data_IF_398553585417
#
_entry.id   IF_398553585417
#
_cell.length_a   1.000
_cell.length_b   1.000
_cell.length_c   1.000
_cell.angle_alpha   90.00
_cell.angle_beta   90.00
_cell.angle_gamma   90.00
#
_symmetry.space_group_name_H-M   'P 1'
#
loop_
_entity.id
_entity.type
_entity.pdbx_description
1 polymer ?
#
# COMPACT_ATOMS: atom_id res chain seq x y z
N UNK A 1 -17.07 -22.13 -3.56
CA UNK A 1 -16.45 -21.13 -4.00
C UNK A 1 -16.71 -20.21 -3.03
N UNK A 2 -15.67 -18.93 -2.63
CA UNK A 2 -15.56 -17.94 -2.03
C UNK A 2 -17.16 -16.94 -2.55
N UNK A 3 -17.53 -16.93 -1.77
CA UNK A 3 -19.05 -15.83 -2.13
C UNK A 3 -18.74 -14.75 -1.50
N UNK A 4 -17.47 -14.31 -1.16
CA UNK A 4 -17.22 -12.61 -0.90
C UNK A 4 -18.31 -12.19 -1.77
N UNK A 5 -18.97 -10.85 -0.57
CA UNK A 5 -19.72 -9.45 -1.30
C UNK A 5 -19.18 -8.16 -1.01
N UNK A 6 -18.38 -7.51 -2.47
CA UNK A 6 -17.96 -6.52 -2.35
C UNK A 6 -18.72 -5.64 -2.08
N UNK A 7 -18.99 -4.67 -1.18
CA UNK A 7 -19.81 -3.97 -1.01
C UNK A 7 -19.79 -2.53 -1.52
N UNK A 8 -18.74 -2.16 -1.79
CA UNK A 8 -18.30 -0.67 -2.33
C UNK A 8 -18.86 -0.88 -3.89
N UNK A 9 -19.43 -2.22 -4.48
CA UNK A 9 -19.71 -2.22 -6.15
C UNK A 9 -21.27 -2.11 -5.86
N UNK A 10 -22.13 -2.30 -5.03
CA UNK A 10 -23.42 -2.23 -4.55
C UNK A 10 -24.18 -1.17 -4.44
N UNK A 11 -25.39 -0.98 -5.07
CA UNK A 11 -25.61 0.27 -5.27
C UNK A 11 -26.70 1.05 -3.95
N UNK A 12 -26.91 1.90 -4.16
CA UNK A 12 -28.10 2.61 -2.66
C UNK A 12 -29.05 1.91 -2.28
N UNK A 13 -29.83 0.62 -3.08
CA UNK A 13 -30.37 0.44 -2.35
C UNK A 13 -30.27 -0.80 -1.37
N UNK A 14 -29.21 -1.79 -2.21
CA UNK A 14 -28.65 -2.87 -1.75
C UNK A 14 -27.27 -2.39 -0.19
N UNK A 15 -26.68 -1.44 -0.30
CA UNK A 15 -26.51 -0.61 0.66
C UNK A 15 -27.01 -0.62 2.05
N UNK A 16 -28.23 0.31 1.64
CA UNK A 16 -29.56 0.52 3.00
C UNK A 16 -29.67 -0.87 3.38
N UNK A 17 -30.15 -1.82 2.37
CA UNK A 17 -30.00 -3.34 2.99
C UNK A 17 -29.67 -3.66 4.03
N UNK A 18 -28.28 -3.88 3.51
CA UNK A 18 -26.76 -4.38 4.50
C UNK A 18 -26.71 -4.19 5.70
N UNK A 19 -27.01 -2.49 5.65
CA UNK A 19 -27.14 -1.57 6.77
C UNK A 19 -27.66 -2.26 7.63
N UNK A 20 -29.42 -2.06 7.58
CA UNK A 20 -30.47 -2.01 7.99
C UNK A 20 -30.68 -3.68 8.72
N UNK A 21 -30.26 -4.97 8.03
CA UNK A 21 -30.31 -5.83 8.81
C UNK A 21 -29.14 -6.53 9.74
N UNK A 22 -28.37 -5.23 10.07
CA UNK A 22 -27.65 -5.57 10.62
C UNK A 22 -27.38 -4.42 12.10
N UNK A 23 -29.11 -4.35 12.30
CA UNK A 23 -29.54 -3.58 13.59
C UNK A 23 -29.01 -1.70 13.56
N UNK A 24 -28.43 -0.80 12.15
CA UNK A 24 -28.50 0.14 11.72
C UNK A 24 -29.27 1.22 11.09
N UNK A 25 -29.24 2.38 11.18
CA UNK A 25 -30.73 3.41 10.44
C UNK A 25 -29.46 3.67 9.44
N UNK A 26 -29.72 3.57 8.19
CA UNK A 26 -28.66 3.87 7.11
C UNK A 26 -29.21 5.38 6.98
N UNK A 27 -27.94 5.98 6.91
CA UNK A 27 -27.55 7.30 6.08
C UNK A 27 -27.99 7.84 4.98
N UNK A 28 -28.40 8.96 4.52
CA UNK A 28 -29.11 9.48 3.11
C UNK A 28 -27.76 9.57 2.32
N UNK A 29 -26.41 9.79 2.36
CA UNK A 29 -25.96 10.00 1.34
C UNK A 29 -25.17 8.63 0.91
N UNK A 30 -24.79 8.25 -0.32
CA UNK A 30 -24.32 7.11 -0.72
C UNK A 30 -22.88 6.89 -0.23
N UNK A 31 -21.85 8.11 0.10
CA UNK A 31 -20.70 8.00 0.72
C UNK A 31 -20.88 7.81 1.88
N UNK A 32 -21.45 8.53 2.91
CA UNK A 32 -22.06 8.16 4.07
C UNK A 32 -22.35 6.33 4.62
N UNK A 33 -22.98 5.70 3.41
CA UNK A 33 -23.64 4.54 3.32
C UNK A 33 -22.43 3.74 3.30
N UNK A 34 -21.35 3.95 2.50
CA UNK A 34 -20.28 3.32 2.27
C UNK A 34 -19.35 3.38 3.42
N UNK A 35 -19.07 4.40 3.87
CA UNK A 35 -18.16 4.14 5.37
C UNK A 35 -19.18 3.34 6.56
N UNK A 36 -20.08 3.49 6.84
CA UNK A 36 -21.15 2.50 7.49
C UNK A 36 -20.81 1.19 7.31
N UNK A 37 -21.63 0.45 6.18
CA UNK A 37 -21.11 -0.80 5.80
C UNK A 37 -19.55 -1.07 6.01
N UNK A 38 -18.37 -0.18 5.69
CA UNK A 38 -17.08 -1.10 5.92
C UNK A 38 -16.78 -1.21 7.60
N UNK A 39 -17.50 -0.20 8.44
CA UNK A 39 -17.07 -0.62 9.57
C UNK A 39 -18.30 -1.80 10.25
N UNK A 40 -19.35 -2.07 9.67
CA UNK A 40 -20.29 -3.22 9.99
C UNK A 40 -19.86 -4.20 9.41
N UNK A 41 -18.80 -4.41 8.68
CA UNK A 41 -18.32 -6.06 7.96
C UNK A 41 -17.33 -6.27 9.15
N UNK A 42 -16.88 -5.30 9.18
CA UNK A 42 -15.64 -6.00 10.11
C UNK A 42 -16.00 -6.55 11.37
N UNK A 43 -17.35 -6.08 11.78
CA UNK A 43 -18.04 -6.47 13.21
C UNK A 43 -18.89 -7.90 13.04
N UNK A 44 -19.78 -7.60 11.94
CA UNK A 44 -20.85 -8.58 11.61
C UNK A 44 -20.55 -8.82 10.16
N UNK A 45 -19.57 -9.89 9.81
CA UNK A 45 -19.87 -10.67 7.95
C UNK A 45 -21.20 -10.90 7.53
N UNK A 46 -21.20 -11.03 6.37
CA UNK A 46 -22.39 -11.31 5.30
C UNK A 46 -23.04 -13.00 5.99
N UNK A 47 -22.03 -13.61 6.44
CA UNK A 47 -22.57 -15.29 6.90
C UNK A 47 -22.93 -15.58 8.16
N UNK A 48 -22.51 -14.22 9.46
CA UNK A 48 -22.85 -14.35 10.32
C UNK A 48 -24.42 -13.68 11.06
N UNK A 49 -24.80 -13.17 9.90
CA UNK A 49 -26.27 -12.41 9.51
C UNK A 49 -26.93 -13.22 9.01
N UNK A 50 -27.85 -13.99 10.16
CA UNK A 50 -28.83 -15.41 9.56
C UNK A 50 -29.75 -15.04 9.16
N UNK A 51 -30.35 -14.03 9.58
CA UNK A 51 -31.71 -13.62 9.33
C UNK A 51 -32.14 -12.03 8.80
N UNK A 52 -33.49 -11.74 8.00
CA UNK A 52 -33.14 -10.41 7.29
C UNK A 52 -34.27 -9.66 8.86
N UNK A 53 -34.14 -8.80 8.93
CA UNK A 53 -35.27 -7.79 9.33
C UNK A 53 -36.56 -7.84 8.52
N UNK A 54 -36.35 -7.58 7.42
CA UNK A 54 -37.81 -7.09 6.59
C UNK A 54 -38.38 -8.59 6.21
N UNK A 55 -39.36 -7.71 6.19
CA UNK A 55 -40.87 -8.58 5.50
C UNK A 55 -40.34 -9.65 4.42
N UNK A 56 -40.93 -10.72 4.05
CA UNK A 56 -40.45 -12.14 2.89
C UNK A 56 -40.74 -10.76 1.88
N UNK A 57 -41.99 -10.40 1.68
CA UNK A 57 -42.16 -9.55 0.42
C UNK A 57 -41.00 -8.60 0.09
N UNK A 58 -40.92 -7.95 0.89
CA UNK A 58 -39.83 -6.70 0.40
C UNK A 58 -38.14 -7.34 0.62
N UNK A 59 -37.97 -8.46 1.00
CA UNK A 59 -37.24 -9.28 0.46
C UNK A 59 -36.85 -10.16 -0.66
N UNK A 60 -38.05 -10.51 -1.24
CA UNK A 60 -38.70 -11.04 -2.76
C UNK A 60 -38.21 -9.55 -3.60
N UNK A 61 -39.02 -8.91 -3.50
CA UNK A 61 -38.75 -7.39 -4.15
C UNK A 61 -37.72 -6.98 -4.45
N UNK A 62 -36.60 -7.13 -3.66
CA UNK A 62 -35.45 -6.48 -3.62
C UNK A 62 -34.33 -7.38 -4.39
N UNK A 63 -34.71 -8.80 -4.20
CA UNK A 63 -34.06 -10.28 -4.90
C UNK A 63 -34.83 -9.84 -6.10
N UNK A 64 -35.81 -9.51 -6.82
CA UNK A 64 -36.24 -9.21 -7.96
C UNK A 64 -35.60 -7.89 -8.78
N UNK A 65 -35.38 -6.64 -8.11
CA UNK A 65 -34.87 -5.55 -8.88
C UNK A 65 -33.65 -5.58 -8.67
N UNK A 66 -32.25 -6.77 -7.97
CA UNK A 66 -31.29 -7.09 -7.90
C UNK A 66 -31.28 -8.19 -9.20
N UNK A 67 -31.77 -8.81 -9.61
CA UNK A 67 -31.43 -9.74 -10.44
C UNK A 67 -32.29 -9.28 -12.07
N UNK A 68 -32.91 -7.79 -12.12
CA UNK A 68 -32.96 -7.51 -13.13
C UNK A 68 -31.89 -6.60 -13.61
N UNK A 69 -31.15 -6.03 -12.62
CA UNK A 69 -29.68 -5.18 -12.69
C UNK A 69 -28.61 -6.45 -13.29
N UNK A 70 -28.58 -7.66 -12.60
CA UNK A 70 -27.73 -8.89 -12.85
C UNK A 70 -28.21 -9.02 -14.81
N UNK A 71 -29.49 -9.49 -14.70
CA UNK A 71 -29.95 -9.45 -16.51
C UNK A 71 -29.46 -8.95 -17.44
N UNK A 72 -29.34 -7.32 -17.53
CA UNK A 72 -29.01 -6.34 -18.13
C UNK A 72 -27.28 -6.48 -18.18
N UNK A 73 -27.05 -6.84 -17.12
CA UNK A 73 -25.18 -6.72 -17.56
C UNK A 73 -24.88 -7.89 -18.18
N UNK A 74 -25.64 -8.88 -17.30
CA UNK A 74 -25.64 -10.38 -18.37
C UNK A 74 -25.17 -10.52 -19.82
N UNK A 75 -26.34 -9.70 -20.08
CA UNK A 75 -26.57 -9.37 -21.92
C UNK A 75 -25.09 -8.45 -22.31
N UNK A 76 -24.89 -7.58 -22.09
CA UNK A 76 -23.71 -6.91 -21.94
C UNK A 76 -22.41 -7.94 -22.39
N UNK A 77 -22.21 -8.46 -20.89
CA UNK A 77 -21.03 -9.66 -20.98
C UNK A 77 -21.15 -10.41 -21.93
N UNK A 78 -22.07 -11.26 -21.96
CA UNK A 78 -22.22 -12.58 -23.09
C UNK A 78 -21.55 -11.77 -24.83
N UNK A 79 -21.64 -10.21 -24.87
CA UNK A 79 -21.71 -9.79 -25.85
C UNK A 79 -20.35 -9.24 -26.10
N UNK A 80 -19.75 -8.64 -25.34
CA UNK A 80 -18.75 -8.56 -24.79
C UNK A 80 -17.80 -8.16 -23.44
N UNK A 81 -16.93 -9.28 -22.87
CA UNK A 81 -16.49 -9.22 -22.42
C UNK A 81 -15.97 -8.13 -21.52
N UNK A 82 -16.24 -7.62 -20.26
CA UNK A 82 -15.96 -6.56 -19.19
C UNK A 82 -15.73 -7.11 -17.86
N UNK A 83 -14.23 -7.10 -17.27
CA UNK A 83 -13.83 -7.50 -15.97
C UNK A 83 -14.56 -6.91 -14.94
N UNK A 84 -14.94 -5.10 -15.39
CA UNK A 84 -15.28 -4.80 -14.35
C UNK A 84 -16.96 -4.92 -13.77
N UNK A 85 -17.97 -4.83 -15.45
CA UNK A 85 -19.26 -5.61 -15.31
C UNK A 85 -18.87 -6.80 -14.60
N UNK A 86 -18.11 -8.05 -15.26
CA UNK A 86 -17.87 -8.84 -14.43
C UNK A 86 -18.41 -9.15 -12.70
N UNK A 87 -17.19 -8.32 -12.56
CA UNK A 87 -16.95 -8.16 -10.81
C UNK A 87 -18.36 -7.71 -10.25
N UNK A 88 -18.93 -6.58 -10.72
CA UNK A 88 -20.19 -6.12 -9.89
C UNK A 88 -20.88 -7.23 -10.19
N UNK A 89 -21.35 -8.01 -10.94
CA UNK A 89 -22.41 -8.78 -11.71
C UNK A 89 -22.77 -10.49 -10.60
N UNK A 90 -21.16 -10.30 -10.50
CA UNK A 90 -20.53 -11.43 -9.61
C UNK A 90 -21.08 -11.09 -7.89
N UNK A 91 -20.78 -10.06 -7.51
CA UNK A 91 -21.20 -9.24 -6.55
C UNK A 91 -22.60 -9.59 -6.48
N UNK A 92 -23.45 -8.86 -7.04
CA UNK A 92 -24.80 -8.82 -6.85
C UNK A 92 -25.63 -10.73 -6.94
N UNK A 93 -24.84 -11.13 -7.36
CA UNK A 93 -25.13 -12.63 -7.33
C UNK A 93 -24.57 -13.24 -6.39
N UNK A 94 -23.57 -13.04 -5.42
CA UNK A 94 -23.50 -12.84 -4.19
C UNK A 94 -24.40 -12.55 -3.21
N UNK A 95 -24.99 -11.74 -3.29
CA UNK A 95 -25.95 -10.31 -2.22
C UNK A 95 -27.16 -11.04 -2.22
N UNK A 96 -27.40 -11.92 -3.95
CA UNK A 96 -28.91 -12.16 -4.03
C UNK A 96 -28.75 -13.71 -3.00
N UNK A 97 -27.67 -14.19 -3.38
CA UNK A 97 -27.49 -15.44 -2.46
C UNK A 97 -27.69 -15.58 -1.06
N UNK A 98 -26.99 -14.51 -0.42
CA UNK A 98 -26.98 -14.50 0.70
C UNK A 98 -28.59 -13.79 1.33
N UNK A 99 -29.14 -12.95 0.94
CA UNK A 99 -30.89 -12.32 0.80
C UNK A 99 -31.44 -13.60 0.70
N UNK A 100 -31.07 -14.77 -0.05
CA UNK A 100 -32.37 -15.93 0.05
C UNK A 100 -31.78 -16.43 1.14
N UNK A 101 -30.69 -16.87 1.63
CA UNK A 101 -30.31 -17.58 2.65
C UNK A 101 -31.13 -17.16 4.34
N UNK A 102 -30.85 -15.81 3.42
CA UNK A 102 -31.92 -14.99 5.20
C UNK A 102 -33.68 -14.94 5.25
N UNK A 103 -33.94 -15.89 4.03
CA UNK A 103 -35.60 -15.97 4.73
C UNK A 103 -35.60 -17.41 4.88
N UNK A 104 -36.27 -17.21 6.24
CA UNK A 104 -36.94 -18.14 6.70
C UNK A 104 -37.55 -19.50 5.50
N UNK A 105 -36.86 -20.58 6.04
CA UNK A 105 -37.23 -21.99 5.44
C UNK A 105 -38.33 -22.95 5.84
N UNK A 106 -39.45 -23.25 5.05
CA UNK A 106 -39.88 -23.01 4.13
C UNK A 106 -40.31 -21.67 3.81
N UNK A 107 -40.42 -20.78 3.15
CA UNK A 107 -41.84 -19.66 2.68
C UNK A 107 -42.74 -19.90 2.14
N UNK A 108 -43.16 -20.16 3.59
CA UNK A 108 -44.74 -20.48 3.65
C UNK A 108 -45.59 -19.23 2.94
N UNK A 109 -46.50 -20.13 2.23
CA UNK A 109 -48.38 -19.31 1.60
C UNK A 109 -47.94 -18.78 0.18
N UNK A 110 -48.08 -17.78 0.22
CA UNK A 110 -48.68 -16.75 -1.30
C UNK A 110 -47.05 -16.83 -2.19
N UNK A 111 -46.33 -16.19 -1.31
CA UNK A 111 -44.84 -16.22 -1.88
C UNK A 111 -44.06 -17.08 -2.00
N UNK A 112 -44.41 -18.56 -2.29
CA UNK A 112 -43.83 -19.64 -2.28
C UNK A 112 -43.31 -19.42 -4.34
N UNK A 113 -44.31 -19.43 -4.67
CA UNK A 113 -44.60 -19.42 -5.98
C UNK A 113 -43.42 -18.31 -6.95
N UNK A 114 -43.54 -16.95 -5.87
CA UNK A 114 -42.28 -16.04 -6.18
C UNK A 114 -41.22 -16.02 -6.06
N UNK A 115 -40.60 -17.01 -4.90
CA UNK A 115 -39.31 -17.48 -4.49
C UNK A 115 -39.31 -18.53 -5.66
N UNK A 116 -39.60 -19.48 -5.76
CA UNK A 116 -39.01 -20.78 -6.33
C UNK A 116 -38.69 -19.85 -8.30
N UNK A 117 -39.38 -18.63 -8.22
CA UNK A 117 -39.15 -18.39 -9.94
C UNK A 117 -38.13 -17.39 -9.48
N UNK A 118 -37.95 -16.79 -8.72
CA UNK A 118 -36.47 -15.65 -8.52
C UNK A 118 -35.49 -16.49 -8.33
N UNK A 119 -35.84 -18.06 -7.21
CA UNK A 119 -34.54 -18.76 -7.05
C UNK A 119 -34.35 -19.39 -8.81
N UNK A 120 -35.30 -19.86 -9.71
CA UNK A 120 -34.86 -20.42 -11.01
C UNK A 120 -34.10 -19.58 -11.57
N UNK A 121 -34.39 -18.18 -11.69
CA UNK A 121 -33.63 -16.92 -12.37
C UNK A 121 -32.14 -16.59 -11.80
N UNK A 122 -32.00 -17.18 -10.29
CA UNK A 122 -30.61 -16.53 -9.42
C UNK A 122 -30.04 -17.94 -10.26
N UNK A 123 -30.20 -18.94 -10.23
CA UNK A 123 -29.78 -20.62 -10.85
C UNK A 123 -28.98 -19.88 -12.35
N UNK A 124 -30.07 -19.66 -13.19
CA UNK A 124 -29.57 -19.96 -14.43
C UNK A 124 -28.63 -18.29 -14.79
N UNK A 125 -28.65 -17.34 -14.22
CA UNK A 125 -28.10 -16.51 -14.35
C UNK A 125 -26.47 -16.09 -13.32
N UNK A 126 -26.17 -17.54 -12.56
CA UNK A 126 -25.52 -17.62 -12.03
C UNK A 126 -24.73 -18.75 -13.33
N UNK A 127 -25.48 -19.57 -13.96
CA UNK A 127 -24.77 -20.16 -14.84
C UNK A 127 -24.40 -19.81 -16.17
N UNK A 128 -24.48 -18.68 -16.32
CA UNK A 128 -24.65 -17.90 -17.78
C UNK A 128 -23.50 -16.83 -17.12
N UNK A 129 -23.06 -16.77 -15.98
CA UNK A 129 -22.11 -15.64 -15.44
C UNK A 129 -20.81 -16.85 -15.47
N UNK A 130 -20.93 -18.33 -15.10
CA UNK A 130 -19.49 -19.06 -15.33
C UNK A 130 -19.32 -19.19 -16.76
N UNK A 131 -20.11 -19.29 -17.81
CA UNK A 131 -20.25 -19.35 -18.79
C UNK A 131 -19.37 -18.96 -19.32
N UNK A 132 -19.99 -17.14 -19.21
CA UNK A 132 -18.71 -16.28 -19.72
C UNK A 132 -17.94 -16.15 -19.30
N UNK A 133 -17.33 -16.64 -17.79
CA UNK A 133 -15.74 -16.55 -17.73
C UNK A 133 -15.09 -17.53 -18.06
N UNK A 134 -15.92 -19.00 -18.41
CA UNK A 134 -15.14 -20.01 -19.07
C UNK A 134 -14.62 -19.31 -20.72
N UNK A 135 -15.42 -18.99 -21.37
CA UNK A 135 -15.20 -18.49 -22.40
C UNK A 135 -14.46 -17.71 -22.75
N UNK A 136 -14.04 -16.29 -21.92
CA UNK A 136 -12.75 -15.80 -21.68
C UNK A 136 -11.41 -16.42 -21.27
N UNK A 137 -11.39 -17.28 -20.28
CA UNK A 137 -10.61 -18.18 -20.12
C UNK A 137 -9.94 -19.38 -21.06
N UNK A 138 -10.77 -19.65 -22.22
CA UNK A 138 -10.44 -20.25 -23.53
C UNK A 138 -10.15 -19.39 -24.42
N UNK A 139 -10.78 -18.17 -24.20
CA UNK A 139 -9.94 -17.24 -25.59
C UNK A 139 -8.31 -17.80 -25.75
N UNK A 140 -8.11 -17.61 -27.21
CA UNK A 140 -6.56 -17.97 -27.72
C UNK A 140 -5.94 -16.04 -27.28
N UNK A 141 -5.08 -15.99 -26.41
CA UNK A 141 -4.13 -15.03 -25.99
C UNK A 141 -3.64 -15.01 -27.46
N UNK A 142 -3.58 -13.82 -28.40
CA UNK A 142 -3.20 -13.64 -29.06
C UNK A 142 -1.75 -13.10 -28.98
N UNK A 143 -0.20 -13.98 -28.69
CA UNK A 143 0.83 -13.34 -28.52
C UNK A 143 1.20 -12.00 -29.78
N UNK A 144 1.41 -11.00 -29.25
CA UNK A 144 1.83 -10.21 -30.16
C UNK A 144 3.05 -10.16 -30.60
N UNK A 145 3.39 -10.39 -32.28
CA UNK A 145 4.85 -10.29 -32.58
C UNK A 145 5.52 -9.25 -32.96
N UNK A 146 6.59 -9.39 -31.68
CA UNK A 146 7.47 -8.16 -32.37
C UNK A 146 8.05 -7.87 -33.99
N UNK A 147 7.45 -6.59 -34.54
CA UNK A 147 7.76 -6.30 -35.72
C UNK A 147 9.52 -5.76 -35.51
N UNK A 148 10.60 -6.07 -36.65
CA UNK A 148 11.51 -5.60 -37.18
C UNK A 148 11.06 -5.20 -38.62
N UNK A 149 11.70 -3.94 -38.68
CA UNK A 149 11.32 -3.20 -39.84
C UNK A 149 12.42 -3.58 -41.08
N UNK A 150 12.37 -4.28 -41.78
CA UNK A 150 12.87 -4.04 -42.91
C UNK A 150 12.12 -5.40 -43.88
N UNK A 151 11.29 -5.40 -44.77
CA UNK A 151 10.82 -5.85 -46.12
C UNK A 151 9.80 -5.42 -46.93
N UNK A 152 9.73 -4.83 -47.80
CA UNK A 152 8.70 -4.48 -48.49
C UNK A 152 8.32 -5.63 -49.71
N UNK A 153 7.44 -6.22 -49.34
CA UNK A 153 6.41 -5.92 -50.81
C UNK A 153 5.20 -6.65 -50.72
N UNK A 154 4.51 -6.10 -51.87
CA UNK A 154 3.35 -6.06 -51.72
C UNK A 154 2.68 -7.06 -52.12
N UNK A 155 1.49 -7.75 -52.19
CA UNK A 155 0.41 -8.83 -53.73
C UNK A 155 -0.86 -9.26 -52.42
N UNK A 156 -1.67 -8.49 -53.11
CA UNK A 156 -3.25 -9.04 -52.65
C UNK A 156 -3.31 -10.07 -53.96
N UNK A 157 -4.04 -11.18 -53.69
CA UNK A 157 -5.01 -10.81 -54.83
C UNK A 157 -6.65 -11.23 -53.61
N UNK A 158 -7.35 -9.90 -54.67
CA UNK A 158 -8.95 -10.51 -54.46
C UNK A 158 -9.83 -11.43 -54.54
N UNK A 159 -11.08 -11.88 -54.04
CA UNK A 159 -11.90 -12.67 -54.53
C UNK A 159 -13.33 -12.06 -53.38
N UNK A 160 -14.13 -11.16 -54.22
CA UNK A 160 -15.56 -11.48 -53.94
C UNK A 160 -16.34 -11.23 -52.98
N UNK A 161 -16.95 -9.72 -52.61
CA UNK A 161 -18.32 -9.29 -51.87
C UNK A 161 -19.49 -10.25 -51.76
N UNK A 162 -20.59 -9.69 -50.94
CA UNK A 162 -21.48 -9.09 -49.79
C UNK A 162 -22.51 -9.86 -49.20
N UNK A 163 -22.88 -9.39 -47.79
CA UNK A 163 -23.97 -8.41 -47.83
C UNK A 163 -24.20 -7.76 -46.13
N UNK A 164 -24.79 -6.83 -46.76
CA UNK A 164 -25.38 -5.68 -45.83
C UNK A 164 -24.46 -5.34 -44.38
N UNK A 165 -24.91 -3.74 -45.05
CA UNK A 165 -24.47 -2.91 -43.40
C UNK A 165 -25.94 -3.11 -42.47
N UNK A 166 -25.44 -3.53 -41.67
CA UNK A 166 -26.46 -3.04 -40.55
C UNK A 166 -25.39 -2.25 -39.72
N UNK A 167 -25.61 -1.17 -39.62
CA UNK A 167 -25.29 -0.48 -38.43
C UNK A 167 -26.14 -0.49 -37.74
N UNK A 168 -25.29 -1.43 -36.48
CA UNK A 168 -25.25 -1.38 -35.08
C UNK A 168 -25.32 -0.37 -34.63
N UNK A 169 -25.96 0.60 -34.05
CA UNK A 169 -26.06 1.85 -33.29
C UNK A 169 -25.53 1.26 -32.11
N UNK A 170 -24.39 1.29 -31.67
CA UNK A 170 -24.10 0.94 -30.50
C UNK A 170 -24.29 2.13 -29.40
N UNK A 171 -26.11 1.61 -28.92
CA UNK A 171 -26.74 2.33 -27.42
C UNK A 171 -25.68 1.66 -26.67
N UNK A 172 -24.63 2.21 -26.44
CA UNK A 172 -24.29 2.38 -25.17
C UNK A 172 -25.01 3.33 -24.09
N UNK A 173 -25.40 2.93 -23.20
CA UNK A 173 -25.74 3.90 -22.06
C UNK A 173 -24.80 4.94 -21.55
N UNK A 174 -24.71 6.09 -21.87
CA UNK A 174 -23.70 6.84 -22.04
C UNK A 174 -23.09 7.83 -20.92
N UNK A 175 -24.21 7.38 -20.10
CA UNK A 175 -24.03 8.10 -18.56
C UNK A 175 -23.45 8.07 -17.57
N UNK A 176 -22.73 6.54 -17.38
CA UNK A 176 -22.07 6.36 -16.43
C UNK A 176 -20.21 5.99 -16.89
N UNK A 177 -20.19 6.44 -18.40
CA UNK A 177 -18.61 6.45 -18.64
C UNK A 177 -18.18 7.49 -18.50
N UNK A 178 -18.52 8.57 -18.11
CA UNK A 178 -18.38 9.96 -18.31
C UNK A 178 -18.54 10.62 -17.14
N UNK A 179 -19.05 10.15 -15.95
CA UNK A 179 -19.71 10.78 -15.08
C UNK A 179 -18.23 11.03 -13.82
N UNK A 180 -17.29 10.13 -13.83
CA UNK A 180 -16.14 9.84 -13.13
C UNK A 180 -15.20 10.84 -13.38
N UNK A 181 -15.28 11.68 -15.37
CA UNK A 181 -14.33 11.84 -15.77
C UNK A 181 -14.98 13.80 -15.51
N UNK A 182 -16.37 13.98 -15.29
CA UNK A 182 -17.15 14.84 -15.48
C UNK A 182 -16.62 15.99 -13.68
N UNK A 183 -16.15 14.95 -12.82
CA UNK A 183 -15.74 14.90 -11.14
C UNK A 183 -14.38 15.62 -11.46
N UNK A 184 -13.80 15.39 -12.58
CA UNK A 184 -12.26 16.00 -12.79
C UNK A 184 -12.08 16.97 -13.08
N UNK A 185 -12.44 18.53 -12.68
CA UNK A 185 -12.38 19.74 -13.26
C UNK A 185 -11.03 20.34 -13.15
N UNK A 186 -10.90 21.48 -14.36
CA UNK A 186 -9.80 22.20 -14.26
C UNK A 186 -10.00 23.03 -14.09
N UNK A 187 -9.33 24.30 -13.39
CA UNK A 187 -9.61 25.51 -12.73
C UNK A 187 -8.86 26.68 -14.05
N UNK A 188 -7.41 26.46 -14.44
CA UNK A 188 -6.56 26.50 -14.87
C UNK A 188 -5.27 27.22 -13.84
N UNK A 189 -5.46 27.03 -12.36
CA UNK A 189 -4.91 26.98 -11.44
C UNK A 189 -3.54 26.21 -10.64
N UNK A 190 -4.37 25.03 -11.37
CA UNK A 190 -3.61 23.79 -10.41
C UNK A 190 -2.51 22.85 -11.59
N UNK A 191 -1.64 22.13 -11.27
CA UNK A 191 -0.84 21.45 -12.28
C UNK A 191 -1.25 20.99 -13.38
N UNK A 192 -1.25 21.51 -14.79
CA UNK A 192 -2.41 21.73 -16.46
C UNK A 192 -1.18 19.82 -15.88
N UNK A 193 -0.38 19.19 -16.21
CA UNK A 193 0.21 18.18 -16.48
C UNK A 193 -0.90 17.08 -15.89
N UNK A 194 -0.60 17.15 -14.11
CA UNK A 194 -1.26 16.47 -13.66
C UNK A 194 -3.19 16.21 -13.72
N UNK A 195 -3.84 17.07 -14.03
CA UNK A 195 -4.94 17.08 -14.43
C UNK A 195 -4.88 16.62 -15.95
N UNK A 196 -4.26 16.62 -17.18
CA UNK A 196 -4.13 15.71 -18.14
C UNK A 196 -4.22 14.39 -17.96
N UNK A 197 -2.40 13.79 -17.42
CA UNK A 197 -2.03 12.47 -16.92
C UNK A 197 -3.81 11.63 -16.35
N UNK A 198 -4.09 12.37 -15.49
CA UNK A 198 -5.61 12.10 -14.61
C UNK A 198 -6.46 11.50 -15.61
N UNK A 199 -6.99 12.33 -16.57
CA UNK A 199 -7.76 12.50 -17.26
C UNK A 199 -7.80 11.68 -18.36
N UNK A 200 -6.59 11.29 -19.15
CA UNK A 200 -6.04 10.51 -19.95
C UNK A 200 -6.25 9.12 -19.33
N UNK A 201 -5.61 8.75 -18.34
CA UNK A 201 -6.04 7.54 -17.63
C UNK A 201 -7.36 7.32 -17.39
N UNK A 202 -8.25 7.57 -17.07
CA UNK A 202 -9.71 8.05 -17.11
C UNK A 202 -10.22 7.56 -18.67
N UNK A 203 -10.21 8.57 -19.42
CA UNK A 203 -10.39 8.21 -20.85
C UNK A 203 -10.10 6.88 -21.36
N UNK A 204 -8.61 6.13 -21.02
CA UNK A 204 -8.63 5.02 -21.69
C UNK A 204 -9.48 3.95 -20.68
N UNK A 205 -9.04 4.17 -19.23
CA UNK A 205 -9.35 3.05 -18.86
C UNK A 205 -11.44 2.98 -18.76
N UNK A 206 -12.02 4.10 -19.25
CA UNK A 206 -13.53 3.75 -19.34
C UNK A 206 -13.82 4.04 -21.24
N UNK A 207 -12.50 3.69 -21.90
CA UNK A 207 -12.95 3.31 -23.34
C UNK A 207 -13.48 4.56 -24.03
N UNK A 208 -13.21 5.76 -23.63
CA UNK A 208 -14.11 7.02 -23.96
C UNK A 208 -12.86 7.71 -25.37
N UNK A 209 -13.80 7.84 -26.49
CA UNK A 209 -13.02 8.39 -27.77
C UNK A 209 -12.33 9.51 -27.92
N UNK A 210 -11.50 9.86 -27.92
CA UNK A 210 -11.25 11.55 -28.57
C UNK A 210 -12.22 12.24 -28.67
N UNK A 211 -12.99 12.32 -29.53
CA UNK A 211 -14.07 13.06 -30.14
C UNK A 211 -15.31 13.42 -29.05
N UNK A 212 -15.38 11.97 -28.15
CA UNK A 212 -16.15 12.33 -26.59
C UNK A 212 -15.58 13.26 -26.10
N UNK A 213 -14.24 12.70 -25.89
CA UNK A 213 -13.54 13.60 -24.64
C UNK A 213 -13.68 15.54 -25.14
N UNK A 214 -13.40 15.67 -26.51
CA UNK A 214 -13.65 17.02 -26.99
C UNK A 214 -14.83 17.80 -26.54
N UNK A 215 -15.86 16.76 -26.95
CA UNK A 215 -17.35 17.13 -26.46
C UNK A 215 -17.34 17.74 -24.75
N UNK A 216 -16.85 16.82 -24.30
CA UNK A 216 -17.14 17.15 -22.64
C UNK A 216 -15.99 18.02 -22.63
N UNK A 217 -14.99 18.57 -23.06
CA UNK A 217 -13.93 19.58 -22.76
C UNK A 217 -14.72 20.87 -22.17
N UNK A 218 -15.85 21.53 -22.44
CA UNK A 218 -16.74 22.48 -21.18
C UNK A 218 -17.14 21.91 -20.21
N UNK A 219 -17.28 20.68 -19.77
CA UNK A 219 -17.82 20.47 -19.00
C UNK A 219 -16.75 19.96 -17.86
N UNK A 220 -15.18 19.83 -18.11
CA UNK A 220 -14.22 19.37 -17.46
C UNK A 220 -13.94 20.74 -17.21
N UNK A 221 -13.26 21.94 -17.82
CA UNK A 221 -13.02 22.94 -17.74
C UNK A 221 -13.95 23.87 -16.84
N UNK A 222 -13.68 24.49 -16.11
CA UNK A 222 -13.93 25.41 -15.14
C UNK A 222 -13.06 26.52 -15.06
N UNK A 223 -13.54 28.00 -14.85
CA UNK A 223 -12.79 29.13 -14.07
C UNK A 223 -12.25 29.72 -15.19
N UNK A 224 -10.98 30.16 -14.96
CA UNK A 224 -10.27 30.65 -16.27
C UNK A 224 -10.09 29.97 -17.34
N UNK A 225 -9.83 28.48 -17.22
CA UNK A 225 -9.29 27.64 -18.19
C UNK A 225 -10.98 27.28 -19.13
N UNK A 226 -11.67 27.59 -18.78
CA UNK A 226 -13.23 27.72 -19.60
C UNK A 226 -13.39 28.37 -20.12
N UNK A 227 -12.84 29.47 -19.55
CA UNK A 227 -12.72 30.99 -20.40
C UNK A 227 -12.01 30.95 -21.50
N UNK A 228 -10.17 30.72 -21.70
CA UNK A 228 -9.65 30.18 -22.66
C UNK A 228 -10.31 29.26 -23.40
N UNK A 229 -10.59 28.15 -23.16
CA UNK A 229 -11.56 26.90 -23.93
C UNK A 229 -12.08 27.59 -24.98
N UNK A 230 -13.33 28.59 -24.51
CA UNK A 230 -13.79 29.50 -25.40
C UNK A 230 -13.77 30.57 -26.44
N UNK A 231 -12.62 30.80 -25.92
CA UNK A 231 -11.53 31.93 -27.00
C UNK A 231 -10.29 30.64 -28.40
N UNK A 232 -10.62 29.52 -27.96
CA UNK A 232 -9.73 28.84 -28.78
C UNK A 232 -10.59 27.61 -29.56
N UNK A 233 -11.58 27.24 -29.13
CA UNK A 233 -12.51 26.02 -29.47
C UNK A 233 -12.62 25.91 -30.91
N UNK A 234 -12.56 26.96 -31.57
CA UNK A 234 -12.84 27.30 -33.13
C UNK A 234 -11.77 27.34 -34.00
N UNK A 235 -10.12 27.18 -33.14
CA UNK A 235 -9.41 26.95 -33.86
C UNK A 235 -8.44 25.59 -33.68
N UNK A 236 -9.28 24.80 -32.55
CA UNK A 236 -8.73 23.50 -32.08
C UNK A 236 -9.12 22.20 -32.76
N UNK A 237 -8.88 21.39 -33.86
CA UNK A 237 -9.67 20.38 -34.23
C UNK A 237 -9.62 19.03 -33.50
N UNK A 238 -8.79 18.68 -32.55
CA UNK A 238 -8.93 17.68 -31.97
C UNK A 238 -9.04 17.29 -30.79
N UNK A 239 -8.48 16.54 -30.02
CA UNK A 239 -8.56 16.17 -28.50
C UNK A 239 -6.88 15.85 -28.12
N UNK A 240 -6.32 15.80 -29.17
CA UNK A 240 -5.19 15.41 -28.98
C UNK A 240 -4.55 17.27 -29.13
N UNK A 241 -4.80 18.48 -29.86
CA UNK A 241 -4.48 19.53 -29.97
C UNK A 241 -5.01 20.50 -28.65
N UNK A 242 -5.82 19.87 -28.34
CA UNK A 242 -6.72 20.65 -26.82
C UNK A 242 -5.63 20.41 -26.04
N UNK A 243 -4.94 19.50 -26.03
CA UNK A 243 -4.49 18.94 -24.80
C UNK A 243 -2.85 19.42 -25.17
N UNK A 244 -2.09 20.19 -26.48
CA UNK A 244 -1.34 20.42 -26.18
C UNK A 244 -1.24 22.20 -26.22
N UNK A 245 -2.53 22.71 -26.72
CA UNK A 245 -2.70 24.32 -26.23
C UNK A 245 -2.68 23.84 -24.70
N UNK A 246 -3.53 23.40 -24.08
CA UNK A 246 -3.67 23.41 -22.35
C UNK A 246 -1.91 23.44 -21.86
N UNK A 247 -1.41 22.45 -22.50
CA UNK A 247 0.14 22.75 -21.53
C UNK A 247 1.20 24.05 -22.05
N UNK A 248 0.76 24.31 -23.70
CA UNK A 248 1.44 25.63 -23.85
C UNK A 248 0.89 26.74 -23.11
N UNK A 249 -0.74 26.87 -22.63
CA UNK A 249 -1.09 28.20 -22.47
C UNK A 249 -0.85 28.10 -20.72
N UNK A 250 -0.77 27.06 -19.97
CA UNK A 250 -1.24 26.98 -18.35
C UNK A 250 -0.24 25.52 -18.09
N UNK A 251 0.98 25.45 -18.43
CA UNK A 251 1.84 24.89 -17.76
C UNK A 251 2.89 25.99 -17.49
N UNK A 252 3.97 25.49 -16.22
CA UNK A 252 5.01 26.35 -15.88
C UNK A 252 6.10 26.84 -17.11
N UNK A 253 6.07 27.70 -17.29
CA UNK A 253 7.80 28.36 -18.30
C UNK A 253 8.78 27.51 -16.88
N UNK A 254 9.34 26.69 -17.80
CA UNK A 254 10.50 26.26 -17.53
C UNK A 254 10.06 25.15 -16.71
N UNK A 255 9.22 23.92 -16.69
CA UNK A 255 8.67 23.24 -15.94
C UNK A 255 9.32 22.28 -16.08
N UNK A 256 10.23 21.74 -16.90
CA UNK A 256 11.39 20.63 -16.84
C UNK A 256 12.62 21.09 -15.97
N UNK A 257 13.01 22.04 -15.69
CA UNK A 257 14.12 22.81 -15.30
C UNK A 257 13.74 22.46 -13.83
N UNK A 258 12.67 22.72 -13.37
CA UNK A 258 11.61 22.86 -12.07
C UNK A 258 11.62 21.73 -12.20
N UNK A 259 10.89 20.79 -12.48
CA UNK A 259 11.08 19.00 -11.98
C UNK A 259 11.89 18.54 -11.81
N UNK A 260 13.04 18.72 -12.54
CA UNK A 260 14.41 18.53 -12.17
C UNK A 260 15.33 18.62 -10.89
N UNK A 261 14.53 19.94 -10.83
CA UNK A 261 15.33 20.66 -9.20
C UNK A 261 14.67 19.46 -8.69
N UNK A 262 13.87 19.75 -8.52
CA UNK A 262 12.51 18.43 -7.38
C UNK A 262 13.00 17.25 -7.56
N UNK A 263 12.91 16.48 -8.14
CA UNK A 263 13.77 15.35 -8.79
C UNK A 263 15.30 15.43 -8.23
N UNK A 264 15.97 15.95 -8.28
CA UNK A 264 17.61 15.92 -7.43
C UNK A 264 17.42 16.09 -6.24
N UNK A 265 16.75 16.67 -5.54
CA UNK A 265 16.33 17.44 -4.48
C UNK A 265 15.20 16.04 -3.70
N UNK A 266 14.76 15.34 -4.18
CA UNK A 266 14.03 14.45 -3.65
C UNK A 266 14.73 13.14 -2.97
N UNK A 267 14.93 13.32 -1.67
CA UNK A 267 15.59 11.96 -0.75
C UNK A 267 14.29 11.24 -0.39
N UNK A 268 14.57 10.07 -0.35
CA UNK A 268 13.48 8.60 0.32
C UNK A 268 13.18 9.23 1.90
N UNK A 269 11.67 8.85 2.21
CA UNK A 269 11.21 9.13 3.73
C UNK A 269 11.30 7.99 4.37
N UNK A 270 10.81 8.40 5.85
CA UNK A 270 11.59 7.06 6.86
C UNK A 270 10.79 5.90 6.93
N UNK A 271 9.19 6.07 6.26
CA UNK A 271 8.41 5.22 6.25
C UNK A 271 8.24 4.77 4.71
N UNK A 272 8.83 5.53 4.58
CA UNK A 272 8.88 5.00 2.35
C UNK A 272 9.66 3.66 2.28
N UNK A 273 9.43 2.81 2.12
CA UNK A 273 10.21 1.47 1.34
C UNK A 273 10.65 2.11 -0.02
N UNK A 274 11.70 1.10 -0.32
CA UNK A 274 12.43 1.57 -1.68
C UNK A 274 11.60 1.20 -2.68
N UNK A 275 10.67 0.60 -2.80
CA UNK A 275 9.67 0.27 -3.73
C UNK A 275 8.94 1.46 -4.40
N UNK A 276 8.42 2.26 -3.32
CA UNK A 276 7.27 3.20 -3.48
C UNK A 276 8.16 4.52 -3.66
N UNK A 277 9.34 4.63 -3.12
CA UNK A 277 10.34 5.68 -3.54
C UNK A 277 10.57 5.56 -4.68
N UNK A 278 10.87 4.47 -5.52
CA UNK A 278 11.46 4.17 -6.71
C UNK A 278 10.15 4.31 -7.50
N UNK A 279 8.79 4.17 -7.42
CA UNK A 279 8.11 4.20 -8.32
C UNK A 279 7.59 5.57 -8.26
N UNK A 280 7.65 7.12 -7.11
CA UNK A 280 7.16 7.77 -7.13
C UNK A 280 8.46 8.50 -7.84
N UNK A 281 9.80 8.47 -7.81
CA UNK A 281 10.89 8.74 -8.78
C UNK A 281 11.21 8.44 -10.34
N UNK A 282 9.85 7.38 -10.60
CA UNK A 282 9.95 7.31 -11.72
C UNK A 282 8.60 7.99 -12.87
N UNK A 283 8.00 8.37 -11.89
CA UNK A 283 6.42 9.20 -11.76
C UNK A 283 6.88 10.38 -12.23
N UNK A 284 7.80 10.81 -12.01
CA UNK A 284 8.90 12.07 -11.54
C UNK A 284 9.50 12.47 -13.07
N UNK A 285 10.13 11.53 -13.47
CA UNK A 285 11.07 11.41 -14.59
C UNK A 285 9.84 11.28 -15.71
N UNK A 286 8.80 10.14 -15.56
CA UNK A 286 7.97 10.38 -16.74
C UNK A 286 7.32 11.42 -17.42
N UNK A 287 7.15 12.86 -16.17
CA UNK A 287 6.43 14.03 -16.45
C UNK A 287 7.81 14.90 -16.89
N UNK A 288 8.94 14.59 -17.31
CA UNK A 288 9.61 15.23 -18.33
C UNK A 288 9.71 15.16 -19.95
N UNK A 289 9.68 16.02 -19.95
CA UNK A 289 9.74 16.12 -22.03
C UNK A 289 10.58 15.71 -22.54
N UNK A 290 11.86 15.77 -22.40
CA UNK A 290 13.44 14.91 -22.52
C UNK A 290 13.38 13.83 -21.77
N UNK A 291 13.50 12.72 -21.93
CA UNK A 291 14.16 11.34 -20.96
C UNK A 291 15.20 11.63 -20.74
N UNK A 292 15.47 11.59 -19.45
CA UNK A 292 17.09 10.85 -18.90
C UNK A 292 17.37 9.60 -18.98
N UNK A 293 18.72 9.91 -19.06
CA UNK A 293 19.46 7.98 -19.39
C UNK A 293 18.62 7.34 -17.89
N UNK A 294 19.02 6.18 -18.56
CA UNK A 294 18.65 5.09 -17.18
C UNK A 294 19.38 5.57 -16.08
N UNK A 295 21.37 5.10 -16.46
CA UNK A 295 22.03 5.69 -15.78
C UNK A 295 22.07 6.93 -14.87
N UNK A 296 22.09 8.01 -15.80
CA UNK A 296 21.67 9.48 -14.44
C UNK A 296 20.62 9.09 -13.98
N UNK A 297 19.31 8.74 -14.05
CA UNK A 297 18.66 8.71 -13.03
C UNK A 297 18.93 7.01 -11.89
N UNK A 298 19.78 6.36 -12.38
CA UNK A 298 20.46 5.59 -11.20
C UNK A 298 21.17 6.45 -10.43
N UNK A 299 22.14 7.11 -10.87
CA UNK A 299 23.11 7.81 -10.39
C UNK A 299 22.57 9.09 -9.49
N UNK A 300 21.25 9.94 -9.51
CA UNK A 300 20.40 10.58 -8.88
C UNK A 300 19.66 9.88 -7.49
N UNK A 301 18.91 8.75 -7.94
CA UNK A 301 18.43 7.93 -6.71
C UNK A 301 19.65 7.48 -6.15
N UNK A 302 20.60 6.73 -6.25
CA UNK A 302 21.86 6.20 -5.57
C UNK A 302 22.06 7.32 -4.45
N UNK A 303 21.95 8.70 -4.62
CA UNK A 303 22.03 9.80 -3.99
C UNK A 303 21.50 10.27 -2.98
N UNK A 304 20.32 10.01 -3.45
CA UNK A 304 18.74 10.13 -2.59
C UNK A 304 18.55 9.19 -2.06
N UNK A 305 18.57 7.81 -1.74
CA UNK A 305 18.43 6.92 -0.64
C UNK A 305 18.75 6.79 0.45
N UNK A 306 18.19 6.09 0.94
CA UNK A 306 18.98 5.99 2.81
C UNK A 306 19.82 5.57 2.56
N UNK A 307 20.61 6.05 3.76
CA UNK A 307 22.08 5.28 3.62
C UNK A 307 21.80 3.80 4.24
N UNK A 308 20.98 3.73 5.00
CA UNK A 308 20.61 2.31 5.79
C UNK A 308 21.19 1.27 4.52
N UNK A 309 20.72 1.56 3.43
CA UNK A 309 21.22 0.38 2.86
C UNK A 309 22.96 0.21 1.99
N UNK A 310 23.48 1.50 2.81
CA UNK A 310 24.94 1.76 2.49
C UNK A 310 26.10 0.15 2.22
N UNK A 311 25.39 -0.67 3.36
CA UNK A 311 25.88 -1.85 3.63
C UNK A 311 25.67 -2.84 2.83
N UNK A 312 24.55 -3.33 1.97
CA UNK A 312 23.88 -4.04 0.93
C UNK A 312 24.93 -3.35 -0.36
N UNK A 313 24.99 -1.82 -0.42
CA UNK A 313 25.23 -1.48 -1.49
C UNK A 313 26.62 -1.52 -1.61
N UNK A 314 27.49 -1.33 -0.69
CA UNK A 314 29.15 -1.64 -1.25
C UNK A 314 29.70 -2.76 -1.38
N UNK A 315 28.86 -3.98 -1.07
CA UNK A 315 28.97 -5.42 -1.57
C UNK A 315 28.61 -5.80 -2.97
N UNK A 316 28.04 -4.51 -3.67
CA UNK A 316 27.29 -4.63 -5.09
C UNK A 316 27.86 -3.05 -5.72
N UNK A 317 28.83 -3.45 -6.34
CA UNK A 317 29.58 -2.07 -6.98
C UNK A 317 28.90 -2.06 -8.42
N UNK A 318 28.79 -3.31 -8.67
CA UNK A 318 28.15 -3.54 -10.61
C UNK A 318 26.58 -3.19 -10.80
N UNK A 319 26.07 -2.53 -9.49
CA UNK A 319 24.40 -2.12 -9.94
C UNK A 319 24.66 -1.53 -11.62
N UNK A 320 24.20 -1.11 -11.70
CA UNK A 320 23.56 -0.64 -13.23
C UNK A 320 22.12 -0.81 -13.64
N UNK A 321 21.24 -0.58 -13.04
CA UNK A 321 20.18 -0.59 -13.34
C UNK A 321 19.50 -0.46 -12.00
N UNK A 322 17.77 0.78 -12.41
CA UNK A 322 17.28 0.85 -11.48
C UNK A 322 16.30 -0.74 -10.81
N UNK A 323 16.53 -2.03 -11.54
CA UNK A 323 15.77 -2.66 -11.30
C UNK A 323 16.60 -3.96 -10.55
N UNK A 324 17.78 -3.51 -11.08
CA UNK A 324 19.09 -4.26 -9.90
C UNK A 324 19.02 -3.41 -8.20
N UNK A 325 18.94 -2.23 -8.51
CA UNK A 325 18.60 -1.52 -7.33
C UNK A 325 17.51 -2.00 -5.89
N UNK A 326 16.33 -1.87 -6.86
CA UNK A 326 15.18 -1.96 -6.03
C UNK A 326 15.60 -3.85 -5.44
N UNK A 327 15.94 -4.52 -6.22
CA UNK A 327 15.62 -5.98 -5.81
C UNK A 327 16.92 -5.94 -4.46
N UNK A 328 18.13 -5.80 -4.44
CA UNK A 328 18.91 -5.68 -3.22
C UNK A 328 18.36 -4.80 -2.52
N UNK A 329 17.96 -3.51 -2.56
CA UNK A 329 17.14 -3.12 -1.42
C UNK A 329 16.02 -3.56 -0.42
N UNK A 330 15.34 -4.01 -1.56
CA UNK A 330 14.02 -4.84 -0.87
C UNK A 330 14.37 -6.34 0.12
N UNK A 331 15.46 -6.87 -1.24
CA UNK A 331 16.30 -7.73 -0.04
C UNK A 331 16.59 -7.71 1.09
N UNK A 332 17.04 -5.98 0.95
CA UNK A 332 18.01 -5.71 2.59
C UNK A 332 16.25 -5.13 3.82
N UNK A 333 15.46 -4.66 2.71
CA UNK A 333 14.20 -4.62 4.15
C UNK A 333 13.54 -5.73 4.35
N UNK A 334 13.68 -7.26 3.54
CA UNK A 334 12.61 -8.01 3.85
C UNK A 334 13.52 -9.16 5.06
N UNK A 335 14.95 -8.92 5.43
CA UNK A 335 16.26 -9.12 6.24
C UNK A 335 15.63 -8.56 7.51
N UNK A 336 16.26 -6.89 6.88
CA UNK A 336 16.10 -6.12 8.37
C UNK A 336 14.35 -6.48 9.11
N UNK A 337 13.39 -6.40 8.70
CA UNK A 337 12.05 -6.93 8.94
C UNK A 337 11.62 -8.30 9.41
N UNK A 338 12.79 -9.14 9.16
CA UNK A 338 13.05 -10.54 9.80
C UNK A 338 13.77 -10.60 10.98
N UNK A 339 14.80 -9.44 11.30
CA UNK A 339 15.75 -9.12 12.24
C UNK A 339 14.59 -8.57 13.55
N UNK A 340 13.95 -7.67 13.12
CA UNK A 340 13.19 -6.91 14.43
C UNK A 340 12.38 -7.57 15.01
N UNK A 341 11.76 -8.43 13.65
CA UNK A 341 10.50 -9.47 14.26
C UNK A 341 10.96 -10.97 15.01
N UNK A 342 12.34 -10.55 15.45
CA UNK A 342 13.36 -12.11 15.65
C UNK A 342 12.84 -12.33 17.11
N UNK A 343 12.32 -12.90 17.90
CA UNK A 343 12.53 -13.75 18.87
C UNK A 343 13.14 -14.42 19.61
N UNK A 344 14.12 -14.51 20.79
CA UNK A 344 15.03 -15.49 21.38
C UNK A 344 14.00 -16.45 21.95
N UNK A 345 14.19 -17.61 21.80
CA UNK A 345 13.49 -18.86 22.30
C UNK A 345 13.22 -18.28 24.27
N UNK A 346 11.71 -18.92 24.37
CA UNK A 346 11.54 -18.79 25.80
C UNK A 346 12.63 -19.50 26.46
N UNK A 347 13.03 -18.98 27.58
CA UNK A 347 13.96 -19.63 28.23
C UNK A 347 13.40 -20.55 29.31
N UNK A 348 13.66 -21.72 29.71
CA UNK A 348 13.87 -22.57 30.42
C UNK A 348 12.79 -22.35 31.51
N UNK A 349 13.45 -21.65 32.05
CA UNK A 349 12.70 -21.33 33.48
C UNK A 349 11.03 -20.01 33.40
N UNK A 350 10.82 -20.04 32.17
CA UNK A 350 9.42 -19.09 32.13
C UNK A 350 8.57 -19.98 30.78
N UNK A 351 9.33 -20.99 30.40
CA UNK A 351 8.53 -22.32 29.64
C UNK A 351 7.82 -23.52 30.51
N UNK A 352 6.40 -23.18 30.84
CA UNK A 352 5.22 -24.26 30.51
C UNK A 352 5.16 -24.56 29.40
N UNK A 353 5.98 -25.77 29.03
CA UNK A 353 6.00 -26.71 27.90
C UNK A 353 5.26 -28.40 28.83
N UNK A 354 4.90 -28.50 27.85
CA UNK A 354 4.31 -29.66 27.13
C UNK A 354 5.87 -30.78 27.47
N UNK A 355 6.51 -30.28 26.88
CA UNK A 355 8.09 -31.15 26.15
C UNK A 355 9.19 -30.32 26.89
N UNK A 356 9.59 -30.39 27.98
CA UNK A 356 11.15 -29.27 28.16
C UNK A 356 12.01 -29.73 27.71
N UNK A 357 12.05 -31.25 27.14
CA UNK A 357 13.24 -31.93 26.66
C UNK A 357 13.73 -31.10 25.17
N UNK A 358 13.00 -30.95 24.70
CA UNK A 358 13.10 -29.72 23.74
C UNK A 358 13.57 -28.69 23.59
N UNK A 359 13.28 -27.58 24.71
CA UNK A 359 13.32 -26.87 24.75
C UNK A 359 15.04 -25.66 24.61
N UNK A 360 15.52 -24.67 24.33
CA UNK A 360 16.58 -24.23 23.93
C UNK A 360 17.09 -24.31 25.42
N UNK A 361 18.01 -24.76 25.99
CA UNK A 361 18.58 -24.62 26.94
C UNK A 361 19.70 -23.42 27.07
N UNK A 362 20.01 -22.63 26.76
CA UNK A 362 20.75 -21.29 26.97
C UNK A 362 22.23 -22.42 27.98
N UNK A 363 23.51 -22.30 26.70
CA UNK A 363 24.54 -22.62 27.72
C UNK A 363 24.92 -21.24 28.38
N UNK A 364 24.31 -21.31 29.80
CA UNK A 364 24.93 -19.69 30.46
C UNK A 364 25.84 -20.80 31.20
N UNK A 365 27.65 -20.10 30.81
CA UNK A 365 29.21 -20.63 31.30
C UNK A 365 28.28 -20.76 32.77
N UNK A 366 28.38 -22.11 33.14
CA UNK A 366 28.07 -22.07 34.66
C UNK A 366 29.19 -21.34 35.46
N UNK A 367 28.20 -20.40 36.23
CA UNK A 367 28.72 -19.51 37.24
C UNK A 367 29.56 -20.54 37.96
N UNK A 368 31.26 -20.37 37.72
CA UNK A 368 31.94 -20.52 38.40
C UNK A 368 31.66 -20.74 40.02
N UNK A 369 31.19 -21.49 40.57
CA UNK A 369 31.40 -21.88 42.06
C UNK A 369 32.33 -22.88 42.15
N UNK A 370 33.98 -22.41 41.36
CA UNK A 370 35.30 -22.92 40.96
C UNK A 370 35.99 -21.91 41.76
N UNK A 371 36.67 -22.07 42.71
CA UNK A 371 37.83 -21.37 43.23
C UNK A 371 39.15 -21.67 42.49
N UNK A 372 39.01 -22.08 40.94
CA UNK A 372 40.19 -22.34 40.52
C UNK A 372 40.85 -20.86 39.95
N UNK A 373 41.98 -20.24 39.97
CA UNK A 373 42.42 -19.33 39.29
C UNK A 373 42.79 -19.69 38.23
N UNK A 374 42.97 -18.99 37.04
CA UNK A 374 43.41 -19.34 36.23
C UNK A 374 44.89 -18.99 35.64
N UNK A 375 45.05 -19.64 35.55
CA UNK A 375 46.85 -19.95 35.15
C UNK A 375 46.61 -20.44 33.70
N UNK A 376 47.10 -19.11 32.80
CA UNK A 376 47.67 -19.32 31.28
C UNK A 376 48.03 -17.97 30.84
N UNK A 377 48.95 -17.61 30.96
CA UNK A 377 49.85 -16.93 30.21
C UNK A 377 49.80 -15.85 29.33
N UNK A 378 49.36 -14.43 29.75
CA UNK A 378 49.68 -13.28 28.92
C UNK A 378 50.69 -12.90 29.32
N UNK A 379 52.49 -12.62 29.34
CA UNK A 379 53.23 -12.03 30.05
C UNK A 379 53.25 -10.33 29.95
N UNK A 380 53.17 -9.89 30.74
CA UNK A 380 53.32 -8.71 30.87
C UNK A 380 52.69 -7.57 31.14
N UNK A 381 51.63 -6.73 32.08
CA UNK A 381 51.42 -5.54 32.45
C UNK A 381 49.95 -6.06 33.67
N UNK A 382 49.85 -6.84 34.69
CA UNK A 382 49.35 -6.89 35.99
C UNK A 382 49.71 -6.10 36.65
N UNK A 383 49.95 -4.55 37.31
CA UNK A 383 50.11 -4.02 38.35
C UNK A 383 49.14 -3.45 39.00
N UNK A 384 49.27 -3.78 40.71
CA UNK A 384 48.50 -3.71 41.68
C UNK A 384 48.21 -2.26 41.81
N UNK A 385 46.89 -2.03 41.77
CA UNK A 385 46.69 -0.71 42.19
C UNK A 385 46.44 0.10 43.12
N UNK A 386 46.83 -0.99 44.43
CA UNK A 386 47.32 -0.51 45.57
C UNK A 386 48.54 -0.37 46.06
N UNK A 387 49.50 -1.11 45.66
CA UNK A 387 50.27 -0.80 45.85
C UNK A 387 51.86 -0.76 45.02
N UNK A 388 51.37 -0.75 43.57
CA UNK A 388 52.05 -0.82 42.43
C UNK A 388 52.86 -1.73 41.82
N UNK A 389 52.96 -2.72 42.40
CA UNK A 389 53.53 -4.15 42.32
C UNK A 389 53.44 -4.70 41.25
N UNK A 390 54.61 -5.76 40.22
CA UNK A 390 53.51 -6.44 38.99
C UNK A 390 52.89 -7.31 40.23
N UNK A 391 52.77 -8.21 39.55
CA UNK A 391 52.57 -10.06 39.02
C UNK A 391 51.07 -10.44 40.47
N UNK A 392 50.36 -9.41 40.75
CA UNK A 392 49.32 -9.63 42.00
C UNK A 392 48.00 -8.49 41.61
N UNK A 393 46.92 -8.75 42.13
CA UNK A 393 45.84 -8.03 41.74
C UNK A 393 45.47 -7.47 43.34
N UNK A 394 44.50 -6.12 42.88
CA UNK A 394 44.35 -5.08 44.64
C UNK A 394 44.24 -6.39 45.89
N UNK A 395 43.33 -7.43 45.31
CA UNK A 395 42.73 -8.29 46.30
C UNK A 395 43.50 -9.35 46.62
N UNK A 396 44.90 -9.68 46.26
CA UNK A 396 46.31 -10.37 46.37
C UNK A 396 47.01 -9.64 47.27
N UNK A 397 46.96 -8.23 47.17
CA UNK A 397 48.25 -7.83 47.61
C UNK A 397 48.32 -8.34 49.19
N UNK A 398 49.92 -8.78 48.94
CA UNK A 398 50.35 -9.00 50.45
C UNK A 398 50.61 -8.05 51.65
N UNK A 399 50.30 -6.68 51.16
CA UNK A 399 50.12 -5.68 52.10
C UNK A 399 48.62 -5.44 52.74
N UNK A 400 47.99 -6.14 53.07
CA UNK A 400 46.78 -6.65 52.99
C UNK A 400 46.10 -7.30 54.40
N UNK A 401 46.93 -7.37 55.24
CA UNK A 401 46.99 -8.09 56.69
C UNK A 401 47.28 -6.70 57.39
N UNK A 402 46.05 -6.44 58.02
CA UNK A 402 46.45 -5.49 58.83
C UNK A 402 45.41 -5.01 59.36
N UNK A 403 44.15 -5.34 59.96
CA UNK A 403 43.75 -4.61 60.98
C UNK A 403 42.37 -3.26 60.12
N UNK A 404 41.27 -3.29 60.65
CA UNK A 404 40.15 -2.27 60.54
C UNK A 404 40.30 -1.22 60.67
N UNK A 405 40.50 -0.21 60.05
CA UNK A 405 40.39 0.97 59.75
C UNK A 405 39.77 1.99 58.75
N UNK A 406 39.03 2.14 58.29
CA UNK A 406 38.17 3.21 57.34
C UNK A 406 39.41 3.89 56.42
N UNK A 407 39.60 2.91 54.95
CA UNK A 407 39.80 3.52 53.71
C UNK A 407 38.65 4.25 53.52
N UNK A 408 38.78 5.57 53.19
CA UNK A 408 37.83 6.35 51.88
C UNK A 408 38.40 5.72 50.60
N UNK A 409 37.63 4.92 49.88
CA UNK A 409 38.04 4.78 48.41
C UNK A 409 37.60 6.51 47.90
N UNK A 410 38.37 6.72 46.91
CA UNK A 410 38.43 8.56 46.63
C UNK A 410 37.41 8.25 45.58
N UNK A 411 36.30 8.29 45.79
CA UNK A 411 34.23 8.44 45.15
C UNK A 411 35.03 9.56 44.10
N UNK A 412 34.73 9.31 42.48
CA UNK A 412 34.67 10.29 41.48
C UNK A 412 33.47 10.15 41.34
N UNK A 413 33.20 11.64 40.90
CA UNK A 413 31.77 12.46 40.91
C UNK A 413 31.89 11.91 39.22
N UNK A 414 30.89 11.09 38.78
CA UNK A 414 30.62 10.01 37.31
C UNK A 414 30.55 11.67 36.04
N UNK A 415 29.80 12.44 36.61
CA UNK A 415 29.77 13.62 35.46
C UNK A 415 30.71 14.71 35.31
N UNK A 416 32.06 14.92 36.28
CA UNK A 416 32.66 15.87 36.15
C UNK A 416 34.02 15.11 36.47
N UNK A 417 34.24 13.98 37.01
CA UNK A 417 35.67 13.18 37.28
C UNK A 417 36.01 13.90 38.41
N UNK A 418 35.56 14.82 39.29
CA UNK A 418 36.03 15.41 40.75
C UNK A 418 36.06 14.11 41.73
N UNK A 419 37.55 13.97 42.37
CA UNK A 419 37.45 12.85 43.03
C UNK A 419 37.10 13.66 44.85
N UNK A 420 36.90 13.21 45.17
CA UNK A 420 36.42 12.57 47.06
C UNK A 420 34.96 13.33 46.69
N UNK A 421 34.26 13.16 45.75
CA UNK A 421 32.96 13.83 45.91
C UNK A 421 32.03 12.91 45.34
N UNK A 422 30.74 12.21 45.51
CA UNK A 422 29.38 11.49 44.75
C UNK A 422 29.06 12.51 43.68
N UNK A 423 28.27 12.19 42.78
CA UNK A 423 27.54 13.31 41.93
C UNK A 423 26.77 14.64 43.15
N UNK A 424 25.71 13.73 43.36
CA UNK A 424 24.70 14.60 45.02
C UNK A 424 25.60 15.94 45.52
N UNK A 425 26.81 15.18 45.94
CA UNK A 425 27.74 16.05 46.93
C UNK A 425 28.77 16.47 46.08
N UNK A 426 28.43 16.68 44.79
CA UNK A 426 29.91 17.24 44.36
C UNK A 426 29.41 19.19 43.91
N UNK A 427 30.78 19.66 44.36
CA UNK A 427 30.28 20.92 44.45
C UNK A 427 30.17 21.73 43.24
N UNK A 428 30.92 21.19 42.23
CA UNK A 428 30.81 21.93 40.13
C UNK A 428 29.32 21.02 39.64
N UNK A 429 28.74 19.75 40.13
CA UNK A 429 27.56 19.17 39.74
C UNK A 429 26.11 19.23 40.55
N UNK A 430 26.28 19.60 42.23
CA UNK A 430 24.79 18.77 42.27
C UNK A 430 24.76 20.82 42.57
N UNK A 431 23.29 21.22 42.59
CA UNK A 431 22.50 22.66 42.26
C UNK A 431 22.34 22.81 44.00
N UNK A 432 22.71 22.03 44.77
CA UNK A 432 22.82 22.57 46.56
C UNK A 432 23.88 22.60 47.18
N UNK A 433 23.67 24.38 47.80
CA UNK A 433 25.47 24.56 48.79
C UNK A 433 25.02 23.69 49.96
N UNK A 434 26.37 23.19 49.56
CA UNK A 434 26.42 22.04 50.66
C UNK A 434 27.04 22.74 52.34
N UNK A 435 26.82 22.65 53.42
CA UNK A 435 27.32 22.95 54.78
C UNK A 435 28.27 22.86 54.88
N UNK A 436 29.03 23.60 55.52
CA UNK A 436 30.49 23.56 55.91
C UNK A 436 31.29 22.08 56.70
N UNK A 437 31.86 21.16 56.79
CA UNK A 437 32.60 20.63 57.55
C UNK A 437 33.27 19.17 56.76
N UNK A 438 34.00 19.41 55.90
CA UNK A 438 35.43 18.54 55.71
C UNK A 438 36.60 18.92 55.00
N UNK A 439 37.53 19.02 56.09
CA UNK A 439 39.17 19.14 55.35
C UNK A 439 39.24 18.71 54.38
N UNK A 440 40.25 19.39 53.46
CA UNK A 440 41.06 19.23 52.74
C UNK A 440 41.98 18.63 53.04
N UNK A 441 42.44 17.01 52.85
CA UNK A 441 43.84 16.89 52.71
C UNK A 441 44.20 17.02 51.36
N UNK A 442 45.35 18.13 51.04
CA UNK A 442 46.40 18.19 50.04
C UNK A 442 47.67 17.09 50.04
N UNK A 443 47.37 16.17 49.10
CA UNK A 443 48.47 15.10 49.02
C UNK A 443 48.24 14.03 47.55
#
# INVERSE_FOLDING_TARGET
MDRTIRYLNLTKPELIYEISIRGVQPMDRVEDLRTQITKLVQEYPADEVLESCFSVEEDLNGIRQTLSKVNISLSTLEQLFNKGIYERTRTYLNHIYFRMERLSKPVSGEHQQLFDTLQGQFLDYSERLNRVLSREQSAPKLDIPTMDPNSSTCNSPNISQPPLKADFIKVVCDRNSSAEILKHKFDGKSCVRAFITRIEELRRARDVSDEKMFKLAPEILTGDALHWFRSVKDSIASWSELLSCLREDFDVFDFDYKMMEEIRARSQGEDESITIYLAIMHGMFSRLTRLVPESDRLDIILHNIRPCYASVLAYRPDIGTIGELRDVCRNFERVTARSTNFKEPVSTSQANSVAPEFLYVSKKDPKGRSNHRVAALSENKLQCFKCGMKGHTVNTCPKSKGGSRSFQSPYRCYKCGLRGFKVANCPKCSKVKPTEGAKIDTG
#
